data_IF_631692645950
#
_entry.id   IF_631692645950
#
_cell.length_a   1.000
_cell.length_b   1.000
_cell.length_c   1.000
_cell.angle_alpha   90.00
_cell.angle_beta   90.00
_cell.angle_gamma   90.00
#
_symmetry.space_group_name_H-M   'P 1'
#
loop_
_entity.id
_entity.type
_entity.pdbx_description
1 polymer ?
#
# COMPACT_ATOMS: atom_id res chain seq x y z
N UNK A 1 -14.56 11.17 9.04
CA UNK A 1 -13.62 10.96 9.67
C UNK A 1 -12.50 9.67 8.80
N UNK A 2 -13.49 8.47 8.48
CA UNK A 2 -12.18 7.33 8.29
C UNK A 2 -12.08 7.31 6.64
N UNK A 3 -12.98 7.94 6.13
CA UNK A 3 -12.18 7.88 4.26
C UNK A 3 -11.54 8.73 4.24
N UNK A 4 -11.53 9.92 4.82
CA UNK A 4 -10.25 10.98 4.46
C UNK A 4 -8.59 9.98 5.24
N UNK A 5 -8.90 9.49 6.03
CA UNK A 5 -7.91 8.79 7.06
C UNK A 5 -7.39 7.74 5.80
N UNK A 6 -8.16 7.06 5.39
CA UNK A 6 -7.42 5.87 4.28
C UNK A 6 -7.52 6.51 3.33
N UNK A 7 -7.55 7.59 2.86
CA UNK A 7 -6.53 8.02 1.69
C UNK A 7 -5.34 8.94 1.76
N UNK A 8 -5.29 9.29 3.18
CA UNK A 8 -4.04 9.53 3.59
C UNK A 8 -2.75 8.39 3.56
N UNK A 9 -3.72 6.99 4.33
CA UNK A 9 -2.94 6.20 4.15
C UNK A 9 -2.05 5.37 3.27
N UNK A 10 -3.29 5.73 2.11
CA UNK A 10 -3.00 5.45 1.02
C UNK A 10 -2.00 6.04 0.05
N UNK A 11 -1.73 7.17 0.04
CA UNK A 11 -1.27 8.38 -0.45
C UNK A 11 0.57 8.21 0.27
N UNK A 12 0.77 8.09 1.77
CA UNK A 12 1.83 7.82 2.54
C UNK A 12 2.50 6.88 2.29
N UNK A 13 1.81 5.10 1.48
CA UNK A 13 2.45 4.24 1.60
C UNK A 13 3.08 4.43 0.17
N UNK A 14 2.24 5.10 -0.48
CA UNK A 14 2.64 5.07 -2.38
C UNK A 14 3.90 6.03 -2.47
N UNK A 15 4.04 6.94 -1.57
CA UNK A 15 5.36 7.83 -1.24
C UNK A 15 6.74 7.13 -1.10
N UNK A 16 6.24 6.08 0.31
CA UNK A 16 7.49 5.61 0.83
C UNK A 16 7.93 4.22 -0.10
N UNK A 17 6.79 3.81 -0.43
CA UNK A 17 7.31 2.88 -1.72
C UNK A 17 8.00 3.52 -3.10
N UNK A 18 7.63 4.47 -3.38
CA UNK A 18 8.10 5.03 -4.75
C UNK A 18 9.55 5.38 -4.49
N UNK A 19 10.17 5.98 -3.10
CA UNK A 19 11.32 6.35 -2.37
C UNK A 19 12.12 4.82 -2.59
N UNK A 20 11.72 4.41 -2.12
CA UNK A 20 12.24 2.79 -2.60
C UNK A 20 12.76 1.83 -3.38
N UNK A 21 11.44 2.45 -4.65
CA UNK A 21 11.93 2.83 -5.92
C UNK A 21 12.57 2.81 -6.32
N UNK A 22 13.13 4.35 -5.90
CA UNK A 22 14.20 5.59 -6.84
C UNK A 22 15.49 4.96 -6.27
N UNK A 23 15.59 4.28 -5.01
CA UNK A 23 16.93 4.21 -4.50
C UNK A 23 17.70 2.64 -4.49
N UNK A 24 16.88 1.80 -5.04
CA UNK A 24 17.39 0.74 -4.81
C UNK A 24 17.28 -0.30 -6.14
N UNK A 25 17.65 0.67 -7.24
CA UNK A 25 17.65 0.20 -8.78
C UNK A 25 18.07 -1.44 -9.17
N UNK A 26 17.20 -2.08 -9.27
CA UNK A 26 17.40 -3.07 -10.05
C UNK A 26 15.77 -3.61 -10.44
N UNK A 27 15.29 -3.14 -11.80
CA UNK A 27 14.15 -3.01 -12.35
C UNK A 27 13.30 -4.19 -12.51
N UNK A 28 13.55 -5.17 -12.47
CA UNK A 28 12.92 -6.18 -12.28
C UNK A 28 12.17 -6.97 -11.10
N UNK A 29 13.13 -6.98 -10.37
CA UNK A 29 12.90 -8.00 -8.70
C UNK A 29 11.59 -6.79 -7.96
N UNK A 30 12.29 -5.28 -8.06
CA UNK A 30 11.55 -4.24 -7.74
C UNK A 30 10.00 -4.38 -7.68
N UNK A 31 9.84 -4.78 -9.22
CA UNK A 31 8.60 -4.40 -9.41
C UNK A 31 7.14 -5.70 -9.03
N UNK A 32 8.41 -6.99 -8.56
CA UNK A 32 7.23 -7.98 -8.53
C UNK A 32 7.24 -7.49 -6.99
N UNK A 33 7.87 -6.97 -6.16
CA UNK A 33 7.76 -7.12 -4.49
C UNK A 33 6.92 -5.55 -4.22
N UNK A 34 7.06 -4.35 -5.28
CA UNK A 34 5.72 -3.46 -5.52
C UNK A 34 4.37 -4.14 -5.62
N UNK A 35 4.19 -4.84 -6.62
CA UNK A 35 2.55 -5.06 -7.13
C UNK A 35 2.20 -6.01 -5.81
N UNK A 36 3.08 -7.32 -4.75
CA UNK A 36 2.93 -7.53 -4.06
C UNK A 36 2.12 -6.75 -2.91
N UNK A 37 3.79 -5.75 -2.50
CA UNK A 37 2.56 -4.87 -1.35
C UNK A 37 1.70 -4.06 -1.25
N UNK A 38 1.40 -3.50 -2.86
CA UNK A 38 -0.22 -3.03 -3.23
C UNK A 38 -1.32 -4.11 -2.99
N UNK A 39 -1.21 -5.45 -3.46
CA UNK A 39 -2.22 -6.34 -3.19
C UNK A 39 -2.34 -6.51 -1.84
N UNK A 40 -1.14 -6.74 -0.85
CA UNK A 40 -1.82 -7.22 0.72
C UNK A 40 -2.11 -5.85 1.13
N UNK A 41 -1.52 -4.57 0.49
CA UNK A 41 -2.32 -3.31 1.44
C UNK A 41 -3.81 -3.13 1.03
N UNK A 42 -4.72 -3.57 -0.33
CA UNK A 42 -5.72 -3.59 -0.23
C UNK A 42 -6.71 -4.84 0.52
N UNK A 43 -6.00 -6.20 0.45
CA UNK A 43 -6.65 -7.37 1.37
C UNK A 43 -6.80 -6.74 2.62
N UNK A 44 -5.69 -6.43 3.17
CA UNK A 44 -5.76 -5.96 4.73
C UNK A 44 -7.10 -4.91 4.93
N UNK A 45 -6.84 -3.73 4.03
CA UNK A 45 -8.00 -2.44 3.93
C UNK A 45 -9.33 -3.55 3.86
N UNK A 46 -9.80 -4.30 2.89
CA UNK A 46 -11.27 -4.81 3.11
C UNK A 46 -11.26 -5.84 4.26
N UNK A 47 -10.14 -6.41 4.79
CA UNK A 47 -10.61 -7.41 5.96
C UNK A 47 -10.91 -6.46 7.08
N UNK A 48 -9.99 -5.02 7.36
CA UNK A 48 -10.43 -4.23 8.03
C UNK A 48 -11.88 -3.35 8.26
N UNK A 49 -12.21 -3.15 7.19
CA UNK A 49 -13.52 -2.85 7.00
C UNK A 49 -14.79 -3.96 7.14
N UNK A 50 -14.18 -4.82 6.63
CA UNK A 50 -15.23 -6.33 7.03
C UNK A 50 -15.03 -6.52 8.65
N UNK A 51 -13.89 -6.39 9.29
CA UNK A 51 -14.50 -6.18 10.60
C UNK A 51 -15.01 -4.74 11.25
N UNK A 52 -14.68 -3.94 10.90
CA UNK A 52 -15.71 -2.71 11.77
C UNK A 52 -17.00 -2.29 11.35
N UNK A 53 -17.49 -3.27 10.41
CA UNK A 53 -18.73 -3.60 10.32
C UNK A 53 -19.69 -4.26 10.78
N UNK A 54 -18.80 -5.69 11.81
CA UNK A 54 -19.46 -6.21 13.14
C UNK A 54 -19.22 -5.86 14.37
#
# INVERSE_FOLDING_TARGET
MQKWKLIYQVIIFIVLVGIGIFKYSTPIGNWAWFTACIGIFFILQSLTKKHNQT
#
